data_IF_289266681054
#
_entry.id   IF_289266681054
#
_cell.length_a   1.000
_cell.length_b   1.000
_cell.length_c   1.000
_cell.angle_alpha   90.00
_cell.angle_beta   90.00
_cell.angle_gamma   90.00
#
_symmetry.space_group_name_H-M   'P 1'
#
loop_
_entity.id
_entity.type
_entity.pdbx_description
1 polymer ?
#
# COMPACT_ATOMS: atom_id res chain seq x y z
N UNK A 1 -15.90 -13.53 17.18
CA UNK A 1 -16.85 -14.22 18.57
C UNK A 1 -17.89 -13.50 18.70
N UNK A 2 -19.10 -14.33 18.88
CA UNK A 2 -20.71 -14.30 19.03
C UNK A 2 -20.89 -13.25 19.44
N UNK A 3 -20.27 -12.32 20.18
CA UNK A 3 -20.89 -10.80 21.76
C UNK A 3 -19.45 -10.18 21.20
N UNK A 4 -18.93 -10.17 19.89
CA UNK A 4 -17.75 -8.54 19.32
C UNK A 4 -18.36 -7.87 18.67
N UNK A 5 -18.80 -7.20 20.32
CA UNK A 5 -19.08 -5.41 19.28
C UNK A 5 -18.34 -4.71 17.94
N UNK A 6 -18.27 -4.53 17.05
CA UNK A 6 -17.89 -3.23 16.73
C UNK A 6 -18.02 -2.21 16.31
N UNK A 7 -18.18 -1.20 17.61
CA UNK A 7 -18.26 0.25 17.93
C UNK A 7 -16.94 0.83 18.31
N UNK A 8 -16.79 1.89 17.29
CA UNK A 8 -15.78 2.75 17.75
C UNK A 8 -16.52 4.49 17.21
N UNK A 9 -16.10 5.05 17.88
CA UNK A 9 -16.27 6.31 18.38
C UNK A 9 -15.49 7.42 16.83
N UNK A 10 -16.03 7.78 16.29
CA UNK A 10 -15.76 8.11 14.63
C UNK A 10 -14.52 9.34 14.94
N UNK A 11 -14.69 10.15 16.41
CA UNK A 11 -13.82 11.44 16.84
C UNK A 11 -12.41 10.83 16.86
N UNK A 12 -12.38 9.47 16.96
CA UNK A 12 -10.92 8.70 16.97
C UNK A 12 -9.99 8.53 16.28
N UNK A 13 -10.80 8.59 14.88
CA UNK A 13 -10.49 8.06 13.16
C UNK A 13 -9.97 9.55 12.56
N UNK A 14 -10.14 10.31 12.58
CA UNK A 14 -9.90 11.96 12.94
C UNK A 14 -8.63 12.06 12.09
N UNK A 15 -7.71 11.58 12.89
CA UNK A 15 -5.76 11.47 12.48
C UNK A 15 -6.18 10.74 10.71
N UNK A 16 -6.72 9.66 11.07
CA UNK A 16 -6.45 8.55 10.25
C UNK A 16 -7.20 8.97 8.21
N UNK A 17 -8.22 9.58 8.81
CA UNK A 17 -8.98 10.01 7.44
C UNK A 17 -8.58 11.25 6.65
N UNK A 18 -7.26 12.38 7.33
CA UNK A 18 -6.54 13.14 7.14
C UNK A 18 -5.10 13.20 6.45
N UNK A 19 -5.23 11.45 6.81
CA UNK A 19 -3.27 11.23 6.60
C UNK A 19 -3.95 10.67 4.85
N UNK A 20 -2.53 11.39 4.23
CA UNK A 20 -1.60 10.95 2.75
C UNK A 20 -1.03 10.21 2.78
N UNK A 21 -0.44 8.96 2.58
CA UNK A 21 1.25 8.10 2.51
C UNK A 21 1.55 9.25 1.58
N UNK A 22 1.20 9.43 0.21
CA UNK A 22 2.08 9.64 -0.48
C UNK A 22 2.14 11.11 -0.80
N UNK A 23 1.89 12.55 0.20
CA UNK A 23 1.93 13.52 0.19
C UNK A 23 3.38 13.90 0.13
N UNK A 24 3.43 15.05 -1.15
CA UNK A 24 4.82 15.67 -1.25
C UNK A 24 5.43 14.19 -1.93
N UNK A 25 5.10 12.82 -2.17
CA UNK A 25 5.96 12.01 -3.25
C UNK A 25 7.11 12.67 -4.44
N UNK A 26 6.47 13.32 -5.35
CA UNK A 26 6.23 13.85 -6.18
C UNK A 26 7.83 15.43 -6.01
N UNK A 27 7.79 15.32 -4.90
CA UNK A 27 9.07 16.62 -4.47
C UNK A 27 10.29 16.03 -3.47
N UNK A 28 9.92 15.20 -2.57
CA UNK A 28 10.67 14.36 -1.59
C UNK A 28 11.20 13.54 -1.48
N UNK A 29 10.17 12.64 -2.19
CA UNK A 29 10.77 10.85 -2.89
C UNK A 29 11.71 11.06 -3.47
N UNK A 30 13.34 11.29 -3.12
CA UNK A 30 14.08 11.52 -4.50
C UNK A 30 14.99 10.00 -4.11
N UNK A 31 15.11 9.03 -3.04
CA UNK A 31 15.88 8.04 -2.96
C UNK A 31 15.30 7.10 -3.71
N UNK A 32 16.53 6.15 -4.23
CA UNK A 32 16.31 4.72 -4.43
C UNK A 32 15.07 4.12 -4.64
N UNK A 33 14.14 3.52 -5.08
CA UNK A 33 12.64 2.91 -4.16
C UNK A 33 12.46 1.39 -5.37
N UNK A 34 12.41 0.76 -4.39
CA UNK A 34 11.46 -0.70 -5.27
C UNK A 34 10.25 -0.68 -4.77
N UNK A 35 9.08 -1.03 -5.39
CA UNK A 35 8.03 -1.57 -5.00
C UNK A 35 7.24 -2.93 -5.46
N UNK A 36 7.13 -3.74 -4.45
CA UNK A 36 6.90 -4.96 -4.77
C UNK A 36 5.88 -5.93 -4.19
N UNK A 37 4.67 -5.76 -5.71
CA UNK A 37 3.09 -5.78 -5.52
C UNK A 37 3.00 -7.53 -5.95
N UNK A 38 1.82 -7.96 -5.82
CA UNK A 38 1.00 -9.24 -6.31
C UNK A 38 0.04 -9.04 -7.46
N UNK A 39 0.17 -9.49 -8.57
CA UNK A 39 -0.90 -9.53 -9.33
C UNK A 39 -2.13 -9.74 -9.42
N UNK A 40 -2.56 -10.75 -8.53
CA UNK A 40 -3.67 -10.97 -8.21
C UNK A 40 -4.16 -9.85 -6.78
N UNK A 41 -5.20 -9.18 -7.53
CA UNK A 41 -5.58 -7.91 -7.01
C UNK A 41 -6.68 -8.12 -6.07
N UNK A 42 -6.23 -7.41 -5.17
CA UNK A 42 -7.17 -7.59 -3.54
C UNK A 42 -8.18 -6.13 -3.68
N UNK A 43 -8.65 -6.18 -2.56
CA UNK A 43 -10.09 -5.14 -2.50
C UNK A 43 -10.19 -4.10 -1.62
N UNK A 44 -8.15 -3.91 -1.00
CA UNK A 44 -7.29 -2.84 -0.53
C UNK A 44 -6.69 -1.76 -1.04
N UNK A 45 -6.75 -2.11 -2.13
CA UNK A 45 -5.65 -1.43 -3.13
C UNK A 45 -4.52 -1.41 -3.26
N UNK A 46 -3.77 -2.25 -2.56
CA UNK A 46 -2.46 -2.35 -2.60
C UNK A 46 -1.70 -2.44 -4.25
N UNK A 47 -2.13 -2.92 -4.81
CA UNK A 47 -1.57 -3.17 -6.33
C UNK A 47 -1.61 -2.22 -7.06
N UNK A 48 -2.92 -1.00 -6.98
CA UNK A 48 -2.89 0.62 -7.01
C UNK A 48 -2.20 1.33 -6.66
N UNK A 49 -1.76 1.17 -5.40
CA UNK A 49 -0.62 1.85 -4.91
C UNK A 49 0.27 1.74 -4.47
N UNK A 50 0.78 0.88 -5.13
CA UNK A 50 2.03 0.42 -5.71
C UNK A 50 2.65 0.94 -6.63
N UNK A 51 1.49 0.94 -8.11
CA UNK A 51 1.62 1.58 -8.85
C UNK A 51 1.29 3.18 -9.14
N UNK A 52 1.11 3.46 -8.25
CA UNK A 52 0.87 5.00 -7.96
C UNK A 52 2.28 5.55 -7.03
N UNK A 53 2.71 4.93 -6.01
CA UNK A 53 3.55 5.87 -5.64
C UNK A 53 4.86 5.28 -6.31
N UNK A 54 4.63 4.81 -7.12
CA UNK A 54 6.05 4.28 -8.28
C UNK A 54 6.27 5.75 -9.69
N UNK A 55 4.50 5.70 -10.00
CA UNK A 55 4.44 6.77 -10.96
C UNK A 55 4.64 8.26 -10.14
N UNK A 56 4.35 8.60 -8.99
CA UNK A 56 4.37 9.87 -8.00
C UNK A 56 5.76 9.86 -7.38
N UNK A 57 6.74 8.87 -7.29
CA UNK A 57 7.88 9.62 -6.14
C UNK A 57 8.77 10.26 -6.95
N UNK A 58 10.16 11.51 -6.60
CA UNK A 58 10.79 11.98 -7.31
C UNK A 58 11.81 11.55 -7.79
N UNK A 59 11.94 10.34 -7.19
CA UNK A 59 12.95 9.23 -7.49
C UNK A 59 13.30 9.25 -8.94
N UNK A 60 14.76 9.04 -9.41
CA UNK A 60 14.98 8.83 -10.24
C UNK A 60 15.50 7.47 -10.44
N UNK A 61 15.69 6.74 -10.08
CA UNK A 61 16.00 4.97 -9.98
C UNK A 61 14.34 4.51 -8.60
N UNK A 62 13.39 4.37 -9.76
CA UNK A 62 12.42 3.78 -9.24
C UNK A 62 12.63 2.15 -10.00
N UNK A 63 11.86 1.06 -9.32
CA UNK A 63 11.96 -0.33 -9.51
C UNK A 63 10.18 -0.94 -9.53
N UNK A 64 9.55 -1.46 -10.45
CA UNK A 64 7.96 -1.98 -9.88
C UNK A 64 8.63 -3.67 -10.15
N UNK A 65 8.45 -4.21 -8.86
CA UNK A 65 8.60 -5.34 -9.20
C UNK A 65 7.06 -6.67 -9.30
N UNK A 66 6.48 -6.94 -10.20
CA UNK A 66 5.06 -7.49 -9.95
C UNK A 66 4.89 -9.27 -9.85
N UNK A 67 4.91 -9.52 -8.76
CA UNK A 67 5.39 -10.97 -8.65
C UNK A 67 3.87 -11.69 -9.09
N UNK A 68 3.91 -12.20 -10.38
CA UNK A 68 3.03 -12.99 -10.75
C UNK A 68 2.55 -14.23 -9.79
N UNK A 69 0.80 -14.81 -10.00
CA UNK A 69 0.13 -15.50 -9.40
C UNK A 69 0.13 -15.35 -7.81
N UNK A 70 0.36 -14.05 -7.49
CA UNK A 70 0.40 -13.60 -5.69
C UNK A 70 -0.29 -12.33 -5.36
N UNK A 71 -1.22 -13.02 -4.21
CA UNK A 71 -1.71 -11.95 -3.27
C UNK A 71 -1.01 -11.06 -2.78
N UNK A 72 -1.74 -10.04 -1.98
CA UNK A 72 -0.87 -9.31 -1.03
C UNK A 72 -0.85 -10.62 0.42
N UNK A 73 -2.16 -11.64 0.43
CA UNK A 73 -1.39 -12.64 1.62
C UNK A 73 -0.20 -13.11 1.14
N UNK A 74 -0.26 -13.43 -0.05
CA UNK A 74 0.61 -14.54 -0.67
C UNK A 74 2.20 -13.67 0.25
N UNK A 75 2.57 -12.60 0.08
CA UNK A 75 3.51 -11.67 -0.07
C UNK A 75 3.73 -12.02 1.25
N UNK A 76 3.16 -11.78 2.27
CA UNK A 76 3.56 -11.91 3.92
C UNK A 76 3.87 -13.45 4.24
N UNK A 77 4.19 -14.15 3.80
CA UNK A 77 3.67 -15.82 4.01
C UNK A 77 4.67 -16.76 2.43
N UNK A 78 5.91 -17.24 2.99
CA UNK A 78 6.28 -18.10 2.15
C UNK A 78 6.55 -19.26 2.36
N UNK A 79 4.97 -20.05 1.88
CA UNK A 79 4.88 -20.60 1.84
C UNK A 79 5.04 -21.68 -0.05
N UNK A 80 5.96 -22.30 -0.21
CA UNK A 80 6.24 -22.92 -1.68
C UNK A 80 5.62 -24.22 -1.35
#
# INVERSE_FOLDING_TARGET
>A
APNGVNRSLFSHQTVAVGWDAFHLAEVLLTQPIMVVVGDRVGAFGAYRDGCEIIGRAASKHKELVVVEGYSHYDLYVLTG
#
